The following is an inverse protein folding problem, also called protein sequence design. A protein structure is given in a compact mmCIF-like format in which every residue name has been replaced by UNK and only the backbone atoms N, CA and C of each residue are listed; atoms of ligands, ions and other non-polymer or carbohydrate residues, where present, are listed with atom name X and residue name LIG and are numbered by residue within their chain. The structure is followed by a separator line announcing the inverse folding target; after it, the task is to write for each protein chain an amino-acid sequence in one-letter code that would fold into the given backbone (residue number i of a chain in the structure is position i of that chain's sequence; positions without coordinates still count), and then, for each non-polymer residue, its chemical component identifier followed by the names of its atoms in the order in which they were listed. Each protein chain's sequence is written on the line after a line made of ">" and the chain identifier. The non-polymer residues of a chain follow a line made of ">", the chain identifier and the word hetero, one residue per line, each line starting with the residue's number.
data_IF_761669764704
#
_entry.id   IF_761669764704
#
_cell.length_a   1.000
_cell.length_b   1.000
_cell.length_c   1.000
_cell.angle_alpha   90.00
_cell.angle_beta   90.00
_cell.angle_gamma   90.00
#
_symmetry.space_group_name_H-M   'P 1'
#
loop_
_entity.id
_entity.type
_entity.pdbx_description
1 polymer ?
#
# COMPACT_ATOMS: atom_id res chain seq x y z
N UNK A 1 15.02 -1.49 -5.70
CA UNK A 1 15.02 -1.27 -4.13
C UNK A 1 14.45 -2.88 -4.04
N UNK A 2 14.70 -3.76 -3.67
CA UNK A 2 14.96 -4.94 -3.46
C UNK A 2 13.71 -5.40 -2.12
N UNK A 3 12.19 -5.62 -2.25
CA UNK A 3 11.36 -6.06 -1.52
C UNK A 3 12.70 -7.57 -0.80
N UNK A 4 13.17 -7.66 -0.48
CA UNK A 4 14.18 -8.35 0.51
C UNK A 4 14.34 -8.04 2.28
N UNK A 5 12.94 -7.41 2.67
CA UNK A 5 13.16 -7.85 3.98
C UNK A 5 13.19 -8.78 4.26
N UNK A 6 14.07 -9.67 5.12
CA UNK A 6 14.00 -10.93 5.76
C UNK A 6 13.25 -10.40 7.16
N UNK A 7 12.10 -11.01 6.98
CA UNK A 7 11.09 -11.17 8.03
C UNK A 7 11.33 -12.06 9.08
N UNK A 8 12.55 -11.72 9.81
CA UNK A 8 12.69 -12.62 11.33
C UNK A 8 11.33 -12.42 12.67
N UNK A 9 10.46 -12.80 11.74
CA UNK A 9 9.45 -13.36 12.74
C UNK A 9 9.99 -13.87 13.58
N UNK A 10 10.13 -14.13 14.92
CA UNK A 10 10.24 -15.27 15.86
C UNK A 10 9.55 -16.43 16.24
N UNK A 11 9.46 -17.12 15.00
CA UNK A 11 8.82 -18.23 15.11
C UNK A 11 9.61 -18.66 13.24
N UNK A 12 10.05 -20.25 13.58
CA UNK A 12 10.58 -20.77 12.11
C UNK A 12 9.42 -21.39 11.11
N UNK A 13 9.04 -20.42 10.17
CA UNK A 13 7.96 -20.88 9.27
C UNK A 13 8.04 -22.15 8.42
N UNK A 14 9.22 -22.75 8.92
CA UNK A 14 9.98 -24.29 8.71
C UNK A 14 9.10 -25.63 9.93
N UNK A 15 8.61 -24.70 10.58
CA UNK A 15 7.39 -25.44 11.60
C UNK A 15 6.21 -25.44 11.41
N UNK A 16 5.64 -24.63 10.16
CA UNK A 16 4.89 -25.06 9.23
C UNK A 16 4.46 -25.79 8.34
N UNK A 17 5.64 -26.32 7.46
CA UNK A 17 5.81 -27.60 6.52
C UNK A 17 5.64 -26.48 5.48
N UNK A 18 5.67 -25.22 5.51
CA UNK A 18 5.90 -23.89 4.33
C UNK A 18 7.35 -24.23 3.87
N UNK A 19 7.48 -24.27 2.48
CA UNK A 19 9.01 -23.64 2.06
C UNK A 19 8.74 -22.16 1.38
N UNK A 20 9.86 -21.38 2.00
CA UNK A 20 9.87 -19.86 1.78
C UNK A 20 11.10 -19.99 0.90
N UNK A 21 10.42 -19.46 -0.12
CA UNK A 21 11.59 -18.81 -0.95
C UNK A 21 11.63 -16.70 -0.41
N UNK A 22 12.92 -16.16 -0.92
CA UNK A 22 13.33 -14.97 -1.55
C UNK A 22 13.58 -14.84 -2.98
N UNK A 23 11.90 -14.17 -3.29
CA UNK A 23 11.36 -13.93 -4.63
C UNK A 23 11.85 -12.55 -4.93
N UNK A 24 12.59 -11.80 -6.01
CA UNK A 24 12.69 -10.45 -6.31
C UNK A 24 11.90 -10.31 -7.72
N UNK A 25 11.10 -9.36 -7.17
CA UNK A 25 9.86 -8.53 -8.64
C UNK A 25 10.39 -7.16 -9.04
N UNK A 26 11.57 -7.12 -9.93
CA UNK A 26 11.51 -6.51 -10.47
C UNK A 26 10.26 -5.70 -11.77
N UNK A 27 9.49 -6.10 -11.43
CA UNK A 27 7.93 -5.41 -12.36
C UNK A 27 7.64 -4.85 -11.08
N UNK A 28 7.46 -4.66 -9.57
CA UNK A 28 7.06 -3.83 -8.64
C UNK A 28 7.77 -2.51 -8.63
N UNK A 29 8.63 -2.17 -9.40
CA UNK A 29 9.67 -1.12 -9.66
C UNK A 29 8.63 -0.61 -11.16
N UNK A 30 8.41 -0.96 -12.15
CA UNK A 30 7.72 -0.65 -13.08
C UNK A 30 6.43 -0.29 -12.86
N UNK A 31 5.50 -0.17 -11.84
CA UNK A 31 4.29 -0.17 -11.85
C UNK A 31 4.13 1.09 -12.38
N UNK A 32 2.93 1.20 -13.08
CA UNK A 32 2.75 2.08 -14.10
C UNK A 32 2.10 3.74 -12.59
N UNK A 33 2.29 4.72 -13.03
CA UNK A 33 2.13 5.84 -12.31
C UNK A 33 1.15 5.67 -12.24
N UNK A 34 0.74 6.10 -10.17
CA UNK A 34 -0.25 5.71 -9.40
C UNK A 34 -1.31 6.70 -10.22
N UNK A 35 -1.60 7.00 -11.03
CA UNK A 35 -2.47 8.21 -11.67
C UNK A 35 -4.19 7.85 -11.55
N UNK A 36 -4.85 6.83 -11.83
CA UNK A 36 -5.91 6.95 -11.99
C UNK A 36 -6.59 6.97 -10.77
N UNK A 37 -6.56 6.61 -9.37
CA UNK A 37 -6.96 7.08 -8.24
C UNK A 37 -7.50 8.39 -8.29
N UNK A 38 -6.24 9.33 -8.55
CA UNK A 38 -7.22 10.75 -8.66
C UNK A 38 -8.28 10.97 -9.78
N UNK A 39 -8.49 10.89 -10.84
CA UNK A 39 -9.30 11.56 -11.60
C UNK A 39 -10.85 9.95 -11.34
N UNK A 40 -10.22 9.11 -10.50
CA UNK A 40 -11.58 8.61 -9.94
C UNK A 40 -12.64 9.18 -8.82
N UNK A 41 -11.69 9.23 -7.97
CA UNK A 41 -11.72 10.11 -6.79
C UNK A 41 -12.51 11.64 -7.02
N UNK A 42 -11.72 12.21 -8.04
CA UNK A 42 -11.86 13.57 -8.68
C UNK A 42 -14.15 13.14 -9.41
N UNK A 43 -13.95 12.48 -10.02
CA UNK A 43 -15.18 11.99 -10.62
C UNK A 43 -16.43 11.80 -9.50
N UNK A 44 -15.89 11.36 -8.49
CA UNK A 44 -16.95 10.77 -7.22
C UNK A 44 -17.09 12.58 -6.47
N UNK A 45 -16.17 12.55 -6.09
CA UNK A 45 -15.97 13.99 -5.12
C UNK A 45 -16.39 15.44 -5.67
N UNK A 46 -16.31 15.45 -6.90
CA UNK A 46 -16.21 16.85 -7.65
C UNK A 46 -17.53 17.63 -7.70
N UNK A 47 -18.71 17.38 -7.48
CA UNK A 47 -20.05 17.84 -6.85
C UNK A 47 -20.19 18.15 -5.33
N UNK A 48 -19.76 17.60 -4.87
CA UNK A 48 -19.23 17.74 -3.44
C UNK A 48 -18.26 18.54 -3.07
N UNK A 49 -17.25 18.80 -3.73
CA UNK A 49 -15.89 19.68 -3.49
C UNK A 49 -16.30 21.54 -4.39
N UNK A 50 -17.50 21.21 -4.81
CA UNK A 50 -18.16 22.70 -5.65
C UNK A 50 -19.16 22.88 -3.82
N UNK A 51 -19.74 21.88 -3.35
CA UNK A 51 -21.09 22.52 -2.29
C UNK A 51 -20.04 22.72 -0.97
N UNK A 52 -19.27 21.38 -0.71
CA UNK A 52 -18.34 21.57 0.80
C UNK A 52 -16.64 21.36 0.42
N UNK A 53 -15.99 22.20 -0.19
CA UNK A 53 -14.76 21.81 -0.35
C UNK A 53 -14.10 22.04 0.79
N UNK A 54 -14.14 23.02 1.49
CA UNK A 54 -13.72 23.77 2.77
C UNK A 54 -13.62 22.73 3.92
N UNK A 55 -15.07 21.67 4.00
CA UNK A 55 -15.00 20.56 4.44
C UNK A 55 -13.89 19.68 4.91
N UNK A 56 -12.78 19.75 3.72
CA UNK A 56 -12.24 18.65 3.35
C UNK A 56 -10.61 19.02 3.82
N UNK A 57 -10.23 18.10 4.68
CA UNK A 57 -8.22 18.22 4.56
C UNK A 57 -7.86 18.98 3.33
N UNK A 58 -7.19 19.79 3.69
CA UNK A 58 -6.78 20.89 2.31
C UNK A 58 -5.26 19.77 1.09
N UNK A 59 -4.71 18.91 2.02
CA UNK A 59 -3.86 17.92 1.89
C UNK A 59 -4.57 16.23 0.79
N UNK A 60 -5.78 16.22 1.56
CA UNK A 60 -6.39 15.39 0.29
C UNK A 60 -7.41 15.94 -0.62
N UNK A 61 -8.02 17.19 -0.60
CA UNK A 61 -8.57 17.98 -1.24
C UNK A 61 -7.87 18.20 -2.37
N UNK A 62 -6.52 18.56 -2.06
CA UNK A 62 -5.43 19.37 -3.21
C UNK A 62 -5.22 17.97 -4.23
N UNK A 63 -4.88 16.57 -3.75
CA UNK A 63 -4.77 15.56 -4.47
C UNK A 63 -5.85 14.68 -5.14
N UNK A 64 -7.20 14.85 -4.39
CA UNK A 64 -8.30 14.45 -5.36
C UNK A 64 -8.59 15.31 -6.43
N UNK A 65 -8.32 17.29 -6.19
CA UNK A 65 -8.10 18.00 -7.18
C UNK A 65 -7.46 17.99 -8.47
N UNK A 66 -6.25 17.41 -8.31
CA UNK A 66 -5.46 17.09 -9.46
C UNK A 66 -5.98 15.92 -10.63
N UNK A 67 -7.17 15.47 -10.13
CA UNK A 67 -7.71 14.13 -11.08
C UNK A 67 -8.81 15.05 -12.00
N UNK A 68 -8.73 16.30 -11.88
CA UNK A 68 -9.38 17.31 -12.67
C UNK A 68 -8.55 17.65 -13.96
N UNK A 69 -7.48 17.31 -13.95
CA UNK A 69 -6.48 17.71 -14.96
C UNK A 69 -6.30 16.77 -15.83
N UNK A 70 -6.56 15.03 -15.67
CA UNK A 70 -6.29 14.11 -16.41
C UNK A 70 -7.25 14.07 -17.54
N UNK A 71 -6.91 13.75 -18.77
CA UNK A 71 -7.37 14.19 -20.37
C UNK A 71 -7.58 12.72 -20.41
N UNK A 72 -8.75 12.04 -21.10
CA UNK A 72 -9.55 11.03 -20.96
C UNK A 72 -8.54 9.99 -22.26
N UNK A 73 -7.31 10.18 -22.97
CA UNK A 73 -6.97 9.50 -23.56
C UNK A 73 -5.68 9.45 -22.63
N UNK A 74 -5.27 10.05 -21.61
CA UNK A 74 -3.78 9.56 -20.44
C UNK A 74 -4.95 8.59 -19.66
N UNK A 75 -5.99 8.96 -18.86
CA UNK A 75 -6.70 7.61 -18.19
C UNK A 75 -6.79 6.16 -18.96
N UNK A 76 -7.12 6.83 -20.31
CA UNK A 76 -6.91 4.57 -20.77
C UNK A 76 -5.86 4.22 -20.96
N UNK A 77 -4.90 5.14 -21.56
CA UNK A 77 -3.10 4.66 -21.40
C UNK A 77 -2.86 4.35 -20.31
N UNK A 78 -3.04 4.25 -18.91
CA UNK A 78 -3.03 4.06 -17.75
C UNK A 78 -3.37 2.85 -17.41
N UNK A 79 -4.87 2.78 -18.07
CA UNK A 79 -5.18 1.57 -17.90
C UNK A 79 -5.25 0.78 -18.64
N UNK A 80 -4.52 0.67 -19.71
CA UNK A 80 -3.81 -0.49 -20.57
C UNK A 80 -2.79 -0.92 -19.75
N UNK A 81 -1.67 0.29 -19.36
CA UNK A 81 -0.38 -0.06 -18.77
C UNK A 81 -0.85 -0.69 -17.98
N UNK A 82 -2.00 -0.56 -16.80
CA UNK A 82 -1.91 -1.43 -15.67
C UNK A 82 -2.57 -3.03 -15.90
N UNK A 83 -2.96 -2.92 -16.86
CA UNK A 83 -3.34 -4.51 -17.22
C UNK A 83 -2.07 -5.11 -17.72
N UNK A 84 -1.22 -4.67 -18.75
CA UNK A 84 -0.28 -4.88 -19.17
C UNK A 84 0.81 -5.36 -17.69
N UNK A 85 0.81 -4.49 -16.92
CA UNK A 85 2.05 -5.02 -15.39
C UNK A 85 1.00 -5.80 -14.67
N UNK A 86 -0.30 -6.21 -14.39
CA UNK A 86 -0.70 -7.14 -13.60
C UNK A 86 -0.38 -8.37 -14.25
N UNK A 87 -0.96 -8.69 -16.12
CA UNK A 87 -0.14 -9.69 -16.54
C UNK A 87 1.77 -10.45 -16.16
N UNK A 88 2.01 -9.00 -15.90
CA UNK A 88 3.03 -9.42 -15.96
C UNK A 88 3.80 -10.07 -14.58
N UNK A 89 3.26 -9.42 -13.75
CA UNK A 89 3.16 -9.47 -12.29
C UNK A 89 2.47 -10.87 -12.49
N UNK A 90 1.91 -11.29 -12.46
CA UNK A 90 0.92 -12.56 -12.39
C UNK A 90 1.80 -13.63 -12.89
N UNK A 91 2.30 -13.37 -14.46
CA UNK A 91 3.27 -14.23 -14.53
C UNK A 91 4.24 -14.93 -13.43
N UNK A 92 4.84 -13.81 -13.23
CA UNK A 92 6.35 -13.86 -11.79
C UNK A 92 6.20 -14.88 -11.12
N UNK A 93 4.68 -14.47 -10.30
CA UNK A 93 4.04 -14.97 -8.78
C UNK A 93 4.21 -16.30 -9.40
N UNK A 94 3.48 -16.97 -10.20
CA UNK A 94 2.50 -18.05 -11.03
C UNK A 94 3.28 -19.33 -9.86
N UNK A 95 4.49 -19.48 -9.71
CA UNK A 95 4.75 -20.73 -8.84
C UNK A 95 4.40 -20.66 -7.66
N UNK A 96 4.02 -19.60 -6.94
CA UNK A 96 3.92 -19.15 -5.30
C UNK A 96 2.13 -19.47 -5.29
N UNK A 97 1.79 -20.06 -3.98
CA UNK A 97 0.96 -20.12 -3.26
C UNK A 97 0.48 -18.41 -2.71
N UNK A 98 1.30 -17.84 -2.39
CA UNK A 98 1.07 -16.36 -1.04
C UNK A 98 2.35 -15.87 -1.10
N UNK A 99 2.17 -14.23 -1.33
CA UNK A 99 4.04 -13.57 -1.12
C UNK A 99 3.70 -13.03 0.12
N UNK A 100 4.65 -12.68 0.93
CA UNK A 100 4.78 -12.10 2.10
C UNK A 100 5.59 -11.21 2.11
N UNK A 101 5.08 -9.85 2.58
CA UNK A 101 5.92 -8.75 2.70
C UNK A 101 5.41 -7.60 4.39
N UNK A 102 6.37 -7.07 4.91
CA UNK A 102 5.83 -6.20 5.57
C UNK A 102 4.42 -5.79 5.00
N UNK A 103 3.63 -5.20 6.09
CA UNK A 103 2.11 -4.64 5.73
C UNK A 103 2.64 -2.63 5.29
N UNK A 104 3.24 -2.34 6.03
CA UNK A 104 4.47 -1.04 5.88
C UNK A 104 4.92 -1.13 6.04
N UNK A 105 5.96 -0.22 5.37
CA UNK A 105 7.67 -0.27 5.61
C UNK A 105 8.29 0.58 7.50
N UNK A 106 7.39 1.26 7.53
CA UNK A 106 7.66 1.86 8.51
C UNK A 106 6.63 1.99 9.68
N UNK A 107 7.18 2.06 10.98
CA UNK A 107 6.12 1.82 12.49
C UNK A 107 5.37 3.62 11.91
N UNK A 108 4.41 3.49 12.89
CA UNK A 108 3.88 4.51 13.32
C UNK A 108 4.38 6.00 13.48
N UNK A 109 4.41 6.95 13.04
CA UNK A 109 5.08 8.20 13.42
C UNK A 109 4.56 9.22 14.31
N UNK A 110 4.73 10.14 15.03
CA UNK A 110 4.28 10.51 16.05
C UNK A 110 3.61 11.32 15.75
N UNK A 111 2.22 11.71 15.87
CA UNK A 111 1.19 12.50 15.46
C UNK A 111 1.53 13.81 15.32
N UNK A 112 2.35 14.70 16.39
CA UNK A 112 3.01 15.76 16.14
C UNK A 112 4.10 15.89 14.77
N UNK A 113 4.33 15.28 14.10
CA UNK A 113 5.36 15.44 13.29
C UNK A 113 4.56 15.88 12.27
N UNK A 114 3.45 14.57 11.50
CA UNK A 114 2.32 15.02 10.90
C UNK A 114 1.05 15.73 11.04
N UNK A 115 1.27 16.30 12.15
CA UNK A 115 0.27 17.24 12.17
C UNK A 115 -0.53 18.31 11.02
N UNK A 116 -1.50 18.63 10.81
CA UNK A 116 -2.15 20.01 9.56
C UNK A 116 -0.94 21.04 10.37
N UNK A 117 -1.06 22.36 8.83
CA UNK A 117 -0.43 23.66 9.12
C UNK A 117 -1.54 23.85 10.19
N UNK A 118 -0.90 24.94 10.76
CA UNK A 118 -1.77 25.79 12.13
C UNK A 118 -1.67 27.27 11.96
N UNK A 119 -1.43 27.84 10.90
CA UNK A 119 -0.85 29.17 10.31
C UNK A 119 -0.29 30.12 11.30
N UNK A 120 0.61 29.40 12.03
CA UNK A 120 1.63 30.45 12.89
C UNK A 120 2.85 30.52 12.95
N UNK A 121 3.43 29.43 12.24
CA UNK A 121 5.01 29.27 11.54
C UNK A 121 5.06 28.81 9.94
N UNK A 122 5.12 29.57 9.55
CA UNK A 122 4.64 28.77 7.42
C UNK A 122 6.00 28.02 7.50
N UNK A 123 7.44 28.21 7.93
CA UNK A 123 8.24 27.29 7.48
C UNK A 123 7.92 26.06 8.42
N UNK A 124 7.51 25.83 9.43
CA UNK A 124 7.54 24.63 10.24
C UNK A 124 6.19 23.91 9.35
N UNK A 125 5.12 24.54 9.47
CA UNK A 125 3.66 24.39 8.47
C UNK A 125 4.70 23.39 7.01
N UNK A 126 4.77 24.19 6.76
CA UNK A 126 5.74 23.52 5.07
C UNK A 126 6.39 22.25 5.48
N UNK A 127 7.64 22.17 6.66
CA UNK A 127 8.19 21.15 6.97
C UNK A 127 7.47 19.63 7.20
N UNK A 128 6.05 20.28 8.25
CA UNK A 128 5.25 19.01 8.86
C UNK A 128 4.54 18.52 7.34
N UNK A 129 4.02 19.56 6.63
CA UNK A 129 3.16 19.10 5.15
C UNK A 129 4.66 18.16 4.36
N UNK A 130 5.65 18.28 4.14
CA UNK A 130 6.48 17.57 3.71
C UNK A 130 7.04 16.48 4.27
N UNK A 131 6.77 16.24 5.29
CA UNK A 131 6.48 14.91 6.23
C UNK A 131 5.52 14.10 6.13
N UNK A 132 4.15 14.73 6.08
CA UNK A 132 3.35 13.77 6.11
C UNK A 132 3.42 13.65 4.90
N UNK A 133 3.69 14.29 3.83
CA UNK A 133 3.65 13.79 2.24
C UNK A 133 4.65 11.96 1.97
N UNK A 134 6.02 12.65 2.75
CA UNK A 134 6.76 11.37 2.89
C UNK A 134 6.23 10.33 3.43
N UNK A 135 5.67 10.52 4.89
CA UNK A 135 5.14 9.32 5.47
C UNK A 135 4.18 8.67 4.75
N UNK A 136 3.28 9.52 4.71
CA UNK A 136 2.09 8.33 3.34
C UNK A 136 2.22 8.02 1.89
N UNK A 137 3.34 8.21 1.75
CA UNK A 137 3.99 7.78 0.22
C UNK A 137 4.70 6.14 1.21
N UNK A 138 5.63 6.45 1.77
CA UNK A 138 5.65 4.93 2.94
C UNK A 138 4.72 4.56 2.96
N UNK A 139 3.69 4.68 3.72
CA UNK A 139 2.53 3.91 4.23
C UNK A 139 1.57 3.15 3.61
N UNK A 140 1.12 4.28 2.12
CA UNK A 140 0.82 3.46 0.99
C UNK A 140 1.61 2.26 0.02
N UNK A 141 3.07 2.36 0.00
CA UNK A 141 3.94 1.91 -0.87
C UNK A 141 3.93 0.32 -0.73
N UNK A 142 3.30 -0.35 -0.03
CA UNK A 142 3.45 -1.92 -0.25
C UNK A 142 1.81 -2.59 -0.54
N UNK A 143 1.09 -1.76 0.17
CA UNK A 143 -0.63 -1.56 0.05
C UNK A 143 -0.83 -1.45 -0.96
N UNK A 144 -0.15 -0.47 -1.76
CA UNK A 144 -0.88 -0.02 -3.31
C UNK A 144 -0.10 -0.77 -4.52
N UNK A 145 0.62 -1.68 -4.37
CA UNK A 145 0.90 -2.87 -5.32
C UNK A 145 0.09 -3.87 -5.03
N UNK A 146 -0.54 -4.36 -4.38
CA UNK A 146 -1.67 -4.97 -4.33
C UNK A 146 -3.24 -4.42 -4.82
N UNK A 147 -3.36 -3.37 -4.21
CA UNK A 147 -3.95 -2.48 -4.99
C UNK A 147 -4.27 -2.54 -6.55
N UNK A 148 -2.59 -2.08 -7.02
CA UNK A 148 -2.65 -1.99 -8.53
C UNK A 148 -2.76 -2.93 -9.33
N UNK A 149 -2.94 -4.57 -8.46
CA UNK A 149 -2.85 -6.02 -8.75
C UNK A 149 -3.99 -6.23 -9.11
N UNK A 150 -5.19 -5.36 -8.63
CA UNK A 150 -6.15 -6.49 -8.02
C UNK A 150 -6.16 -7.16 -7.36
N UNK A 151 -5.42 -7.35 -6.67
CA UNK A 151 -5.15 -8.55 -5.92
C UNK A 151 -5.69 -8.38 -4.47
N UNK A 152 -5.66 -9.62 -3.46
CA UNK A 152 -6.36 -9.70 -2.49
C UNK A 152 -4.83 -9.67 -1.26
N UNK A 153 -5.43 -9.26 0.12
CA UNK A 153 -4.45 -9.44 0.84
C UNK A 153 -5.42 -9.20 2.42
N UNK A 154 -3.98 -10.15 3.49
CA UNK A 154 -4.66 -10.14 4.77
C UNK A 154 -3.35 -9.43 5.28
N UNK A 155 -3.35 -9.00 6.53
CA UNK A 155 -1.97 -8.36 7.45
C UNK A 155 -2.37 -8.76 8.87
N UNK A 156 -1.30 -9.86 9.34
CA UNK A 156 -1.05 -10.21 10.61
C UNK A 156 -0.33 -9.47 11.09
N UNK A 157 -1.07 -9.25 12.59
CA UNK A 157 -0.10 -8.64 13.57
C UNK A 157 0.95 -9.79 13.72
N UNK A 158 2.40 -9.22 14.11
CA UNK A 158 3.75 -9.70 14.05
C UNK A 158 4.44 -9.18 15.39
N UNK A 159 3.98 -7.95 16.06
CA UNK A 159 5.01 -7.32 17.10
C UNK A 159 4.68 -8.22 18.32
N UNK A 160 5.99 -7.54 19.11
CA UNK A 160 5.56 -8.59 20.23
C UNK A 160 5.19 -7.41 21.46
N UNK A 161 4.74 -7.82 22.50
CA UNK A 161 4.14 -7.14 23.36
C UNK A 161 5.05 -5.75 24.00
N UNK A 162 4.74 -4.56 23.80
CA UNK A 162 5.83 -3.32 24.13
C UNK A 162 6.78 -2.64 23.23
N UNK A 163 6.32 -3.69 22.02
CA UNK A 163 6.60 -2.66 20.44
C UNK A 163 5.19 -2.13 20.08
N UNK A 164 5.89 -1.34 18.97
CA UNK A 164 5.30 -0.28 18.17
C UNK A 164 3.92 -1.55 17.05
N UNK A 165 3.30 -1.41 17.01
CA UNK A 165 2.56 -2.62 15.98
C UNK A 165 2.95 -2.72 14.64
N UNK A 166 3.25 -3.81 14.10
CA UNK A 166 3.81 -4.20 13.09
C UNK A 166 3.41 -5.15 12.14
N UNK A 167 3.07 -5.30 11.10
CA UNK A 167 1.83 -6.06 10.54
C UNK A 167 2.35 -7.02 9.25
N UNK A 168 2.54 -8.38 9.18
CA UNK A 168 2.95 -9.13 8.04
C UNK A 168 1.96 -9.17 6.73
N UNK A 169 1.88 -8.72 5.65
CA UNK A 169 0.93 -8.94 4.85
C UNK A 169 1.44 -9.97 4.01
N UNK A 170 -0.17 -11.14 3.85
CA UNK A 170 0.09 -12.38 3.07
C UNK A 170 -0.85 -11.90 1.90
N UNK A 171 -0.42 -12.09 0.81
CA UNK A 171 -1.13 -11.28 -0.53
C UNK A 171 -0.60 -12.34 -1.46
N UNK A 172 -1.77 -12.08 -2.93
CA UNK A 172 -1.73 -12.56 -4.26
C UNK A 172 -2.41 -11.74 -4.85
N UNK A 173 -2.47 -12.03 -6.51
CA UNK A 173 -3.45 -11.58 -7.32
C UNK A 173 -4.91 -11.79 -6.93
N UNK A 174 -5.40 -11.10 -7.98
CA UNK A 174 -6.89 -10.92 -8.01
C UNK A 174 -7.78 -12.76 -7.48
N UNK A 175 -9.10 -12.96 -7.08
CA UNK A 175 -9.70 -14.46 -6.84
C UNK A 175 -8.74 -15.21 -5.81
N UNK A 176 -8.06 -14.76 -5.22
CA UNK A 176 -6.86 -15.84 -5.13
C UNK A 176 -7.18 -15.88 -3.12
N UNK A 177 -8.22 -15.01 -2.57
CA UNK A 177 -8.72 -14.96 -1.63
C UNK A 177 -8.33 -16.07 -0.23
N UNK A 178 -9.33 -17.10 -1.06
CA UNK A 178 -9.00 -18.67 -0.67
C UNK A 178 -7.59 -18.71 0.09
N UNK A 179 -6.70 -19.07 -0.80
CA UNK A 179 -5.33 -19.19 -0.73
C UNK A 179 -5.07 -18.38 0.21
N UNK A 180 -5.12 -16.80 0.14
CA UNK A 180 -4.66 -15.84 1.04
C UNK A 180 -5.08 -16.52 2.43
N UNK A 181 -6.54 -16.33 2.75
CA UNK A 181 -6.81 -16.93 4.28
C UNK A 181 -6.36 -17.95 4.64
N UNK A 182 -6.27 -19.28 4.06
CA UNK A 182 -6.04 -20.25 4.58
C UNK A 182 -4.40 -20.53 4.65
N UNK A 183 -3.53 -19.68 4.11
CA UNK A 183 -2.03 -19.49 4.24
C UNK A 183 -1.83 -18.34 5.81
N UNK A 184 -2.87 -17.44 5.64
CA UNK A 184 -2.72 -16.39 6.71
C UNK A 184 -2.89 -16.98 8.24
N UNK A 185 -4.40 -18.26 7.90
CA UNK A 185 -4.54 -18.52 9.45
C UNK A 185 -3.73 -19.77 9.97
N UNK A 186 -2.79 -20.30 8.87
CA UNK A 186 -1.63 -21.09 9.23
C UNK A 186 -0.59 -20.48 10.03
N UNK A 187 -0.16 -19.23 9.13
CA UNK A 187 0.97 -18.64 9.94
C UNK A 187 0.32 -17.68 11.41
N UNK A 188 -0.92 -17.44 11.17
CA UNK A 188 -1.41 -17.02 12.79
C UNK A 188 -1.10 -18.25 13.87
N UNK A 189 -1.46 -19.01 13.52
CA UNK A 189 -1.35 -20.62 14.91
C UNK A 189 0.11 -20.31 15.22
N UNK A 190 1.07 -20.15 14.19
CA UNK A 190 2.53 -20.21 14.57
C UNK A 190 3.08 -18.86 15.14
N UNK A 191 2.60 -17.43 15.08
CA UNK A 191 2.68 -16.20 15.22
C UNK A 191 1.86 -15.96 17.33
N UNK A 192 1.23 -16.83 17.41
CA UNK A 192 -0.02 -16.72 18.81
C UNK A 192 0.86 -17.74 20.09
N UNK A 193 1.97 -18.67 19.33
CA UNK A 193 2.88 -19.99 20.31
C UNK A 193 3.57 -18.80 21.08
#
# INVERSE_FOLDING_TARGET
>A
MAVAGQLVCGGDADDAGAQIDTIDLPAVLEQPAYGFAAPEAYAWHRELLQRAGDRYDPRVRMRIEKGATLMAWEYIDLVQARQQWIARMLSDMERYDALLSPTVPIVAPLVSDVAPANGVDKAQDAARDAEFFRVNNLLLRNTSVVNLLDGCALSLPCHVPGELPVGLMVWHGALRDDTVLNVSLQIEQILQK
#
